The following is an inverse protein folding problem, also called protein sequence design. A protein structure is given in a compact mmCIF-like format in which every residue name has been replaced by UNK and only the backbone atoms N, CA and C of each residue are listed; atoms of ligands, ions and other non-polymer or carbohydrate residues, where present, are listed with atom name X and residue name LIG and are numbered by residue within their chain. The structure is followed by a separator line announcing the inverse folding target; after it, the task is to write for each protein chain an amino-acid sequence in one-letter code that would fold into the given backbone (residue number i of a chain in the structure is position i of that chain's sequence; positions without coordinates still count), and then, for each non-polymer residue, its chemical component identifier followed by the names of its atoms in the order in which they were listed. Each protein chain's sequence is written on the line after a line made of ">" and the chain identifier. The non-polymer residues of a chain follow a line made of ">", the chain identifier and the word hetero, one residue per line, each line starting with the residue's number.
data_IF_489394701295
#
_entry.id   IF_489394701295
#
_cell.length_a   1.000
_cell.length_b   1.000
_cell.length_c   1.000
_cell.angle_alpha   90.00
_cell.angle_beta   90.00
_cell.angle_gamma   90.00
#
_symmetry.space_group_name_H-M   'P 1'
#
loop_
_entity.id
_entity.type
_entity.pdbx_description
1 polymer ?
#
# COMPACT_ATOMS: atom_id res chain seq x y z
N UNK A 1 -22.52 38.70 -7.46
CA UNK A 1 -22.51 37.13 -7.27
C UNK A 1 -21.56 36.20 -7.00
N UNK A 2 -20.28 36.62 -6.86
CA UNK A 2 -18.93 36.23 -6.80
C UNK A 2 -18.57 36.13 -5.44
N UNK A 3 -19.09 37.02 -4.28
CA UNK A 3 -19.04 36.97 -3.35
C UNK A 3 -19.64 35.99 -2.12
N UNK A 4 -20.84 35.26 -2.81
CA UNK A 4 -21.67 34.13 -1.90
C UNK A 4 -21.08 32.85 -2.08
N UNK A 5 -20.49 32.39 -3.35
CA UNK A 5 -19.52 31.11 -3.40
C UNK A 5 -18.50 30.97 -2.30
N UNK A 6 -18.09 31.87 -2.47
CA UNK A 6 -16.52 32.11 -1.36
C UNK A 6 -17.29 31.91 0.11
N UNK A 7 -18.24 31.93 0.44
CA UNK A 7 -18.64 32.11 1.50
C UNK A 7 -19.07 30.57 2.08
N UNK A 8 -20.11 30.27 1.21
CA UNK A 8 -20.60 29.01 1.11
C UNK A 8 -19.44 27.61 0.95
N UNK A 9 -18.23 28.16 -0.21
CA UNK A 9 -17.52 26.94 0.28
C UNK A 9 -16.05 26.67 1.78
N UNK A 10 -16.29 28.69 1.78
CA UNK A 10 -15.86 28.30 3.43
C UNK A 10 -16.19 27.77 4.55
N UNK A 11 -17.98 27.44 4.57
CA UNK A 11 -18.79 27.05 5.35
C UNK A 11 -18.93 25.47 5.07
N UNK A 12 -18.52 25.24 3.95
CA UNK A 12 -18.30 23.58 3.09
C UNK A 12 -17.43 23.03 4.11
N UNK A 13 -16.11 24.06 3.74
CA UNK A 13 -14.67 23.38 4.31
C UNK A 13 -14.84 23.32 5.91
N UNK A 14 -15.01 24.40 6.49
CA UNK A 14 -15.07 24.49 8.26
C UNK A 14 -16.35 23.19 8.61
N UNK A 15 -17.41 23.07 7.95
CA UNK A 15 -18.20 21.75 8.30
C UNK A 15 -17.64 20.73 8.44
N UNK A 16 -16.98 20.63 6.64
CA UNK A 16 -16.27 19.42 6.65
C UNK A 16 -15.30 19.01 7.35
N UNK A 17 -14.32 20.21 7.92
CA UNK A 17 -13.38 20.15 9.26
C UNK A 17 -13.81 19.88 10.39
N UNK A 18 -14.85 19.84 10.86
CA UNK A 18 -15.63 19.58 11.95
C UNK A 18 -16.18 18.55 12.31
N UNK A 19 -16.96 18.22 11.28
CA UNK A 19 -17.21 16.38 11.28
C UNK A 19 -16.59 15.64 11.15
N UNK A 20 -15.71 15.67 10.53
CA UNK A 20 -14.67 14.30 10.27
C UNK A 20 -13.36 14.53 10.66
N UNK A 21 -13.29 14.87 12.42
CA UNK A 21 -11.90 14.91 12.84
C UNK A 21 -11.43 13.18 13.43
N UNK A 22 -10.18 13.12 12.27
CA UNK A 22 -10.01 11.72 12.33
C UNK A 22 -8.78 11.94 13.62
N UNK A 23 -9.12 10.81 14.62
CA UNK A 23 -7.81 11.00 15.97
C UNK A 23 -6.64 10.62 15.53
N UNK A 24 -6.74 9.91 14.16
CA UNK A 24 -5.50 8.87 14.07
C UNK A 24 -4.79 10.40 13.10
N UNK A 25 -4.97 10.85 12.76
CA UNK A 25 -4.73 12.18 11.43
C UNK A 25 -3.21 13.48 12.38
N UNK A 26 -3.37 13.59 13.15
CA UNK A 26 -2.42 14.66 14.26
C UNK A 26 -1.33 13.64 13.77
N UNK A 27 -1.36 12.27 14.24
CA UNK A 27 -0.41 11.65 14.25
C UNK A 27 0.76 11.14 13.25
N UNK A 28 -0.65 10.81 11.89
CA UNK A 28 -0.31 10.32 10.72
C UNK A 28 0.36 11.34 9.85
N UNK A 29 -0.52 12.71 9.77
CA UNK A 29 -0.24 13.86 9.11
C UNK A 29 1.25 14.29 9.77
N UNK A 30 1.78 14.43 11.05
CA UNK A 30 3.22 14.37 11.18
C UNK A 30 4.03 13.94 10.82
N UNK A 31 4.06 12.62 10.67
CA UNK A 31 4.77 11.28 10.53
C UNK A 31 4.67 11.67 9.20
N UNK A 32 3.71 11.79 8.18
CA UNK A 32 3.67 12.08 6.58
C UNK A 32 4.86 13.41 6.16
N UNK A 33 4.29 14.79 6.63
CA UNK A 33 5.10 15.53 6.75
C UNK A 33 6.31 15.37 6.59
N UNK A 34 6.81 14.94 7.95
CA UNK A 34 8.17 14.37 8.18
C UNK A 34 8.83 13.54 7.14
N UNK A 35 8.25 12.60 6.79
CA UNK A 35 8.49 11.80 5.57
C UNK A 35 8.81 12.49 3.98
N UNK A 36 8.04 13.51 3.95
CA UNK A 36 7.93 14.04 2.59
C UNK A 36 8.81 15.05 2.68
N UNK A 37 9.40 16.16 3.79
CA UNK A 37 10.20 16.91 3.74
C UNK A 37 12.03 16.28 3.84
N UNK A 38 11.85 14.98 4.25
CA UNK A 38 13.49 14.32 4.73
C UNK A 38 13.82 13.36 3.68
N UNK A 39 12.81 12.69 2.76
CA UNK A 39 13.39 11.81 1.68
C UNK A 39 13.30 12.25 0.25
N UNK A 40 14.23 11.52 -0.85
CA UNK A 40 13.77 12.09 -1.69
C UNK A 40 12.55 11.55 -2.37
N UNK A 41 11.69 12.04 -3.47
CA UNK A 41 10.96 11.55 -3.92
C UNK A 41 10.70 9.97 -4.52
N UNK A 42 11.80 9.92 -5.32
CA UNK A 42 12.19 8.11 -5.64
C UNK A 42 11.91 7.19 -4.49
N UNK A 43 12.85 7.63 -3.65
CA UNK A 43 12.89 6.83 -2.21
C UNK A 43 11.18 6.30 -1.53
N UNK A 44 10.45 7.66 -1.11
CA UNK A 44 9.07 7.44 -1.01
C UNK A 44 8.26 6.31 -2.05
N UNK A 45 8.01 6.88 -3.42
CA UNK A 45 7.50 6.03 -3.98
C UNK A 45 7.76 4.79 -4.39
N UNK A 46 9.21 4.28 -4.45
CA UNK A 46 9.97 3.29 -4.82
C UNK A 46 9.98 2.46 -3.31
N UNK A 47 11.06 2.84 -2.88
CA UNK A 47 11.22 1.89 -1.53
C UNK A 47 9.95 1.99 -0.20
N UNK A 48 9.87 2.65 -0.15
CA UNK A 48 8.56 2.78 0.64
C UNK A 48 7.27 1.87 0.32
N UNK A 49 6.62 2.40 -1.26
CA UNK A 49 5.95 1.58 -1.60
C UNK A 49 6.17 -0.25 -1.45
N UNK A 50 7.43 -0.30 -2.09
CA UNK A 50 7.67 -1.48 -1.33
C UNK A 50 7.82 -2.77 -0.17
N UNK A 51 8.29 -1.69 0.20
CA UNK A 51 7.91 -2.33 2.12
C UNK A 51 7.05 -2.32 2.67
N UNK A 52 6.20 -1.07 2.49
CA UNK A 52 4.61 -1.50 2.72
C UNK A 52 3.86 -2.92 2.35
N UNK A 53 4.08 -2.43 0.24
CA UNK A 53 3.79 -3.54 -0.12
C UNK A 53 4.33 -5.34 0.57
N UNK A 54 5.48 -5.34 0.64
CA UNK A 54 5.86 -6.52 1.33
C UNK A 54 5.11 -6.60 2.21
N UNK A 55 5.57 -6.01 3.28
CA UNK A 55 5.06 -6.36 4.48
C UNK A 55 3.30 -6.67 4.52
N UNK A 56 2.10 -5.96 4.29
CA UNK A 56 0.83 -5.74 3.52
C UNK A 56 0.55 -7.71 3.00
N UNK A 57 1.49 -7.61 1.97
CA UNK A 57 1.08 -9.64 1.09
C UNK A 57 1.41 -10.18 2.26
N UNK A 58 2.60 -10.42 2.43
CA UNK A 58 3.10 -11.77 3.91
C UNK A 58 2.00 -11.19 5.13
N UNK A 59 1.54 -10.12 5.38
CA UNK A 59 1.10 -10.06 7.01
C UNK A 59 -0.67 -10.79 6.32
N UNK A 60 -1.00 -10.33 5.04
CA UNK A 60 -1.86 -11.21 5.05
C UNK A 60 -2.45 -12.53 4.38
N UNK A 61 -0.99 -13.62 3.90
CA UNK A 61 -0.99 -14.12 3.38
C UNK A 61 -0.18 -15.18 4.56
N UNK A 62 0.53 -15.01 5.45
CA UNK A 62 0.76 -15.23 6.88
C UNK A 62 -0.43 -16.24 7.58
N UNK A 63 -1.39 -16.32 7.91
CA UNK A 63 -2.47 -16.68 8.27
C UNK A 63 -2.78 -17.75 7.41
N UNK A 64 -3.36 -17.77 6.12
CA UNK A 64 -3.33 -18.49 5.51
C UNK A 64 -2.22 -20.04 5.53
N UNK A 65 -1.26 -20.10 5.43
CA UNK A 65 0.44 -20.31 5.48
C UNK A 65 0.06 -21.34 6.74
N UNK A 66 -0.07 -20.48 7.93
CA UNK A 66 -0.10 -21.06 8.98
C UNK A 66 -1.29 -21.32 8.87
N UNK A 67 -2.82 -21.61 9.01
CA UNK A 67 -3.50 -22.39 8.86
C UNK A 67 -3.70 -24.18 7.83
N UNK A 68 -3.06 -23.68 6.80
CA UNK A 68 -2.27 -25.04 5.88
C UNK A 68 -1.19 -26.10 6.91
N UNK A 69 -0.81 -25.68 7.84
CA UNK A 69 -0.22 -26.76 9.06
C UNK A 69 -0.66 -27.46 10.25
N UNK A 70 -1.98 -26.12 9.82
CA UNK A 70 -2.57 -27.01 11.45
C UNK A 70 -3.52 -28.03 10.92
N UNK A 71 -3.42 -29.32 11.72
CA UNK A 71 -4.32 -30.13 11.55
C UNK A 71 -5.63 -30.12 11.53
N UNK A 72 -6.70 -29.41 12.54
CA UNK A 72 -7.90 -28.97 12.54
C UNK A 72 -8.11 -28.84 11.58
N UNK A 73 -7.41 -27.54 10.78
CA UNK A 73 -8.12 -26.72 9.32
C UNK A 73 -8.10 -27.56 7.92
N UNK A 74 -6.96 -28.55 7.98
CA UNK A 74 -7.33 -29.45 6.61
C UNK A 74 -8.28 -29.91 6.52
N UNK A 75 -9.22 -30.81 6.81
CA UNK A 75 -10.89 -31.10 6.80
C UNK A 75 -11.52 -30.17 6.11
N UNK A 76 -11.55 -28.88 5.78
CA UNK A 76 -11.74 -27.81 5.17
C UNK A 76 -11.09 -27.87 3.75
N UNK A 77 -9.97 -28.34 3.15
CA UNK A 77 -9.48 -28.22 2.23
C UNK A 77 -10.47 -29.19 1.26
N UNK A 78 -10.47 -27.92 -0.22
CA UNK A 78 -11.43 -28.60 -1.72
C UNK A 78 -10.38 -29.99 -2.15
N UNK A 79 -9.16 -29.84 -2.03
CA UNK A 79 -8.10 -31.18 -2.63
C UNK A 79 -7.56 -31.99 -1.33
N UNK A 80 -8.07 -33.16 -0.61
CA UNK A 80 -7.38 -33.95 0.45
C UNK A 80 -6.29 -34.94 -0.35
N UNK A 81 -6.41 -35.49 -1.76
CA UNK A 81 -5.47 -35.90 -1.77
C UNK A 81 -4.34 -35.73 -2.62
N UNK A 82 -3.95 -34.65 -2.15
CA UNK A 82 -2.73 -34.11 -2.59
C UNK A 82 -1.81 -33.41 -1.27
N UNK A 83 -1.26 -34.08 -0.25
CA UNK A 83 -0.92 -33.15 0.97
C UNK A 83 0.24 -32.34 1.27
N UNK A 84 -0.18 -31.46 0.89
CA UNK A 84 0.71 -30.15 1.01
C UNK A 84 1.88 -30.13 1.84
N UNK A 85 3.29 -30.63 1.46
CA UNK A 85 4.30 -31.05 2.11
C UNK A 85 5.05 -29.38 2.34
N UNK A 86 6.09 -29.57 3.10
CA UNK A 86 6.64 -28.22 3.57
C UNK A 86 7.83 -28.10 2.63
N UNK A 87 8.32 -28.92 2.33
CA UNK A 87 9.39 -29.14 0.96
C UNK A 87 8.76 -28.60 -0.62
N UNK A 88 7.43 -28.91 -1.00
CA UNK A 88 6.68 -28.29 -1.99
C UNK A 88 6.05 -26.63 -1.93
N UNK A 89 5.73 -26.48 -0.53
CA UNK A 89 5.78 -24.78 0.16
C UNK A 89 6.95 -24.27 -0.37
N UNK A 90 7.80 -24.58 0.33
CA UNK A 90 9.09 -23.95 0.11
C UNK A 90 9.51 -23.44 -1.08
N UNK A 91 9.28 -24.50 -2.22
CA UNK A 91 9.80 -24.34 -3.26
C UNK A 91 8.82 -22.98 -4.45
N UNK A 92 7.62 -22.73 -3.71
CA UNK A 92 6.65 -22.22 -4.15
C UNK A 92 6.98 -20.50 -3.63
N UNK A 93 7.53 -21.01 -2.28
CA UNK A 93 7.95 -19.58 -1.67
C UNK A 93 8.99 -19.09 -2.00
N UNK A 94 10.05 -19.94 -2.71
CA UNK A 94 11.48 -19.30 -3.35
C UNK A 94 10.84 -18.79 -4.85
N UNK A 95 9.94 -19.59 -5.55
CA UNK A 95 9.83 -18.76 -6.59
C UNK A 95 8.78 -17.42 -6.88
N UNK A 96 7.79 -17.31 -5.44
CA UNK A 96 7.45 -16.03 -4.98
C UNK A 96 8.51 -15.18 -5.01
N UNK A 97 8.96 -15.31 -4.13
CA UNK A 97 10.72 -14.81 -3.55
C UNK A 97 11.76 -14.18 -5.05
N UNK A 98 11.56 -14.94 -5.37
CA UNK A 98 12.30 -14.62 -6.73
C UNK A 98 11.10 -13.55 -8.05
N UNK A 99 9.96 -14.06 -7.81
CA UNK A 99 9.00 -12.71 -8.67
C UNK A 99 8.74 -11.16 -8.33
N UNK A 100 8.66 -11.26 -6.89
CA UNK A 100 8.71 -10.05 -5.90
C UNK A 100 9.97 -9.36 -6.27
N UNK A 101 11.00 -9.92 -5.78
CA UNK A 101 12.41 -9.22 -6.15
C UNK A 101 12.86 -8.71 -7.42
N UNK A 102 12.50 -9.83 -8.42
CA UNK A 102 13.58 -9.75 -9.74
C UNK A 102 12.11 -8.89 -10.85
N UNK A 103 10.98 -9.13 -10.64
CA UNK A 103 9.92 -8.58 -11.67
C UNK A 103 9.01 -7.74 -10.95
N UNK A 104 8.84 -7.93 -10.00
CA UNK A 104 7.98 -6.39 -9.27
C UNK A 104 8.54 -5.28 -9.23
N UNK A 105 10.09 -5.62 -7.73
CA UNK A 105 10.61 -4.42 -7.75
C UNK A 105 11.04 -3.53 -9.07
N UNK A 106 11.87 -4.00 -10.15
CA UNK A 106 11.86 -3.24 -11.29
C UNK A 106 10.75 -2.85 -12.24
N UNK A 107 9.74 -3.10 -11.82
CA UNK A 107 8.27 -2.43 -12.72
C UNK A 107 8.00 -1.53 -11.98
N UNK A 108 8.30 -1.75 -10.21
CA UNK A 108 7.62 -0.48 -9.46
C UNK A 108 8.62 0.74 -9.96
N UNK A 109 10.06 0.36 -10.04
CA UNK A 109 10.87 1.46 -10.01
C UNK A 109 10.42 2.31 -11.62
N UNK A 110 10.19 0.91 -12.72
CA UNK A 110 9.92 1.33 -14.24
C UNK A 110 8.99 2.47 -14.11
N UNK A 111 7.86 2.26 -13.62
CA UNK A 111 6.62 3.10 -13.16
C UNK A 111 6.94 4.30 -12.63
N UNK A 112 7.55 4.54 -11.67
CA UNK A 112 8.39 5.71 -11.56
C UNK A 112 8.45 6.43 -12.44
N UNK A 113 9.27 6.13 -13.23
CA UNK A 113 10.16 6.88 -14.69
C UNK A 113 9.13 6.84 -15.55
N UNK A 114 8.53 6.00 -16.30
CA UNK A 114 7.08 6.03 -16.70
C UNK A 114 6.00 7.40 -16.46
N UNK A 115 5.62 7.79 -15.12
CA UNK A 115 4.90 8.59 -14.92
C UNK A 115 5.35 9.77 -14.85
N UNK A 116 6.34 10.00 -15.13
CA UNK A 116 7.30 11.17 -14.60
C UNK A 116 7.50 11.36 -16.41
N UNK A 117 7.59 10.80 -17.16
CA UNK A 117 7.73 10.78 -18.55
C UNK A 117 6.96 11.59 -19.48
N UNK A 118 5.47 10.52 -18.81
CA UNK A 118 4.02 10.76 -19.30
C UNK A 118 3.90 12.78 -18.31
N UNK A 119 4.77 13.20 -17.27
CA UNK A 119 4.36 14.85 -17.27
C UNK A 119 3.04 14.62 -16.09
N UNK A 120 3.09 13.03 -15.15
CA UNK A 120 2.07 13.39 -13.78
C UNK A 120 2.77 13.76 -12.45
N UNK A 121 2.51 14.75 -11.99
CA UNK A 121 3.52 15.19 -10.58
C UNK A 121 3.29 14.17 -9.67
N UNK A 122 4.35 13.76 -9.20
CA UNK A 122 4.69 13.37 -7.95
C UNK A 122 4.44 14.00 -6.57
N UNK A 123 3.86 15.33 -7.16
CA UNK A 123 3.87 16.53 -5.54
C UNK A 123 2.46 15.70 -4.81
N UNK A 124 2.57 15.69 -4.06
CA UNK A 124 1.52 15.81 -2.88
C UNK A 124 0.86 16.60 -2.98
N UNK A 125 1.00 17.68 -3.03
CA UNK A 125 0.70 19.19 -2.76
C UNK A 125 -0.41 19.23 -4.34
N UNK A 126 0.25 18.71 -5.36
CA UNK A 126 -0.58 18.80 -6.91
C UNK A 126 -1.28 17.57 -7.15
N UNK A 127 -1.54 16.34 -6.23
CA UNK A 127 -2.03 15.10 -6.71
C UNK A 127 -3.66 15.88 -6.08
N UNK A 128 -4.67 15.38 -7.17
CA UNK A 128 -5.95 15.40 -6.73
C UNK A 128 -6.32 14.60 -5.66
N UNK A 129 -6.80 15.74 -4.94
CA UNK A 129 -7.87 14.21 -4.07
C UNK A 129 -9.08 13.44 -4.87
N UNK A 130 -8.70 12.30 -5.04
CA UNK A 130 -9.79 11.29 -5.49
C UNK A 130 -10.07 10.77 -4.48
#
# INVERSE_FOLDING_TARGET
>A
MASVATGLDALLQTVANSTLRNPVEPYLGSAWNYMTDNYPRFTIAVWFSVVLHELVYFGLCAPGFVAQFLPFMQKYKVQQDKPETFGQQWKCFKKLMFNHFCIQLPLMSMTYYYLEMMGIPYEYDKMPAW
#
